data_IF_722616557087
#
_entry.id   IF_722616557087
#
_cell.length_a   1.000
_cell.length_b   1.000
_cell.length_c   1.000
_cell.angle_alpha   90.00
_cell.angle_beta   90.00
_cell.angle_gamma   90.00
#
_symmetry.space_group_name_H-M   'P 1'
#
loop_
_entity.id
_entity.type
_entity.pdbx_description
1 polymer ?
#
# COMPACT_ATOMS: atom_id res chain seq x y z
N UNK A 1 8.13 -37.00 3.64
CA UNK A 1 7.86 -35.76 4.45
C UNK A 1 7.32 -34.91 3.28
N UNK A 2 5.88 -34.87 2.78
CA UNK A 2 5.70 -34.21 1.88
C UNK A 2 5.88 -32.50 2.41
N UNK A 3 6.52 -31.79 1.45
CA UNK A 3 6.75 -30.66 1.15
C UNK A 3 5.24 -29.93 0.63
N UNK A 4 4.51 -29.27 2.02
CA UNK A 4 3.24 -28.44 1.17
C UNK A 4 3.76 -27.58 0.69
N UNK A 5 3.30 -27.76 -0.04
CA UNK A 5 3.55 -26.17 -1.36
C UNK A 5 2.79 -24.92 -0.64
N UNK A 6 2.83 -24.07 -0.42
CA UNK A 6 2.59 -22.63 0.28
C UNK A 6 1.50 -22.59 -1.11
N UNK A 7 1.12 -23.04 -2.32
CA UNK A 7 0.39 -22.84 -3.61
C UNK A 7 -0.67 -22.26 -3.37
N UNK A 8 -1.33 -24.03 -2.66
CA UNK A 8 -3.08 -24.35 -1.86
C UNK A 8 -3.47 -22.97 -1.31
N UNK A 9 -3.24 -22.27 -0.61
CA UNK A 9 -3.97 -20.80 0.13
C UNK A 9 -4.04 -19.81 -0.57
N UNK A 10 -3.85 -19.45 -1.76
CA UNK A 10 -3.86 -18.54 -3.30
C UNK A 10 -5.03 -18.65 -3.86
N UNK A 11 -6.53 -17.83 -3.60
CA UNK A 11 -7.06 -18.23 -4.60
C UNK A 11 -7.13 -17.37 -5.66
N UNK A 12 -7.11 -17.64 -6.95
CA UNK A 12 -7.04 -17.03 -7.93
C UNK A 12 -8.16 -16.45 -9.17
N UNK A 13 -8.11 -15.56 -9.43
CA UNK A 13 -9.83 -14.74 -10.11
C UNK A 13 -9.09 -14.18 -11.44
N UNK A 14 -9.91 -14.69 -12.67
CA UNK A 14 -10.08 -13.67 -13.60
C UNK A 14 -11.21 -12.65 -13.61
N UNK A 15 -10.79 -11.40 -14.06
CA UNK A 15 -11.65 -10.33 -13.91
C UNK A 15 -11.27 -9.88 -15.18
N UNK A 16 -12.93 -10.08 -16.12
CA UNK A 16 -12.61 -9.38 -17.49
C UNK A 16 -12.81 -7.59 -17.40
N UNK A 17 -11.97 -7.39 -18.31
CA UNK A 17 -11.92 -6.14 -18.72
C UNK A 17 -12.15 -5.75 -20.29
N UNK A 18 -13.67 -4.72 -20.32
CA UNK A 18 -13.97 -4.04 -21.68
C UNK A 18 -12.82 -3.43 -22.71
N UNK A 19 -12.22 -2.44 -21.63
CA UNK A 19 -11.47 -1.69 -22.41
C UNK A 19 -10.27 -2.24 -22.14
N UNK A 20 -8.93 -2.19 -23.18
CA UNK A 20 -7.34 -2.40 -23.30
C UNK A 20 -7.00 -1.58 -21.96
N UNK A 21 -7.09 -0.28 -21.57
CA UNK A 21 -6.95 -0.06 -20.80
C UNK A 21 -7.44 -0.28 -19.10
N UNK A 22 -7.80 -0.94 -19.11
CA UNK A 22 -8.33 -1.84 -17.60
C UNK A 22 -8.22 -0.79 -16.40
N UNK A 23 -8.32 0.27 -16.74
CA UNK A 23 -7.87 1.14 -14.94
C UNK A 23 -9.14 1.19 -14.76
N UNK A 24 -10.33 1.15 -15.10
CA UNK A 24 -11.79 1.24 -14.95
C UNK A 24 -12.16 0.14 -14.48
N UNK A 25 -11.91 -1.04 -15.03
CA UNK A 25 -11.83 -2.60 -13.88
C UNK A 25 -10.84 -2.38 -12.73
N UNK A 26 -9.92 -2.04 -12.75
CA UNK A 26 -8.82 -1.84 -11.79
C UNK A 26 -9.97 -1.19 -10.66
N UNK A 27 -10.37 -0.05 -11.10
CA UNK A 27 -10.82 0.66 -9.99
C UNK A 27 -12.40 0.58 -9.25
N UNK A 28 -13.01 -0.67 -10.31
CA UNK A 28 -13.88 -0.92 -9.82
C UNK A 28 -13.70 -2.22 -8.84
N UNK A 29 -12.76 -3.01 -9.61
CA UNK A 29 -12.04 -4.33 -8.59
C UNK A 29 -11.91 -3.85 -7.41
N UNK A 30 -10.95 -2.59 -7.07
CA UNK A 30 -10.34 -2.25 -5.63
C UNK A 30 -11.57 -1.57 -4.82
N UNK A 31 -12.80 -1.29 -5.63
CA UNK A 31 -13.98 -0.94 -4.97
C UNK A 31 -15.04 -1.95 -4.06
N UNK A 32 -14.34 -3.44 -4.80
CA UNK A 32 -15.31 -4.67 -4.07
C UNK A 32 -14.29 -4.99 -2.22
N UNK A 33 -12.96 -4.29 -2.23
CA UNK A 33 -12.41 -5.27 -1.22
C UNK A 33 -13.24 -4.14 -0.14
N UNK A 34 -13.57 -4.93 1.49
CA UNK A 34 -14.37 -3.94 2.47
C UNK A 34 -12.60 -4.16 2.90
N UNK A 35 -11.59 -4.23 3.47
CA UNK A 35 -10.36 -4.08 3.73
C UNK A 35 -9.07 -5.24 3.28
N UNK A 36 -8.24 -4.87 4.18
CA UNK A 36 -7.00 -5.60 3.47
C UNK A 36 -6.33 -4.92 2.74
N UNK A 37 -4.75 -5.23 2.56
CA UNK A 37 -3.61 -4.43 1.81
C UNK A 37 -3.62 -4.89 0.00
N UNK A 38 -3.38 -4.30 -0.58
CA UNK A 38 -3.69 -4.67 -2.06
C UNK A 38 -2.24 -4.49 -2.93
N UNK A 39 -1.84 -5.48 -3.78
CA UNK A 39 -0.53 -4.77 -4.26
C UNK A 39 -0.92 -4.80 -5.81
N UNK A 40 -0.93 -4.07 -6.72
CA UNK A 40 -1.16 -3.60 -8.49
C UNK A 40 -0.13 -3.99 -8.62
N UNK A 41 0.35 -5.24 -9.54
CA UNK A 41 1.65 -5.00 -10.87
C UNK A 41 1.38 -4.88 -11.98
N UNK A 42 2.61 -3.94 -12.19
CA UNK A 42 2.60 -3.13 -13.53
C UNK A 42 3.99 -3.66 -14.18
N UNK A 43 4.13 -3.79 -15.80
CA UNK A 43 5.06 -4.58 -15.92
C UNK A 43 6.14 -3.20 -16.09
N UNK A 44 5.62 -2.20 -16.46
CA UNK A 44 6.62 -0.90 -16.90
C UNK A 44 6.22 0.36 -16.07
N UNK A 45 7.52 1.19 -15.57
CA UNK A 45 7.22 2.10 -14.47
C UNK A 45 6.30 3.14 -15.43
N UNK A 46 6.06 3.59 -16.23
CA UNK A 46 5.26 4.87 -16.95
C UNK A 46 3.81 3.93 -16.50
N UNK A 47 3.47 3.07 -16.87
CA UNK A 47 1.95 2.12 -16.46
C UNK A 47 1.88 2.36 -14.50
N UNK A 48 3.17 2.38 -13.72
CA UNK A 48 3.23 2.60 -12.55
C UNK A 48 2.64 3.88 -12.65
N UNK A 49 2.88 4.94 -12.76
CA UNK A 49 2.63 6.04 -12.85
C UNK A 49 1.14 6.25 -13.80
N UNK A 50 0.61 6.02 -14.66
CA UNK A 50 -0.69 6.04 -15.25
C UNK A 50 -1.70 5.76 -14.20
N UNK A 51 -1.19 4.19 -13.40
CA UNK A 51 -1.92 3.77 -12.80
C UNK A 51 -2.73 4.97 -11.27
N UNK A 52 -1.12 4.94 -10.95
CA UNK A 52 -1.04 5.87 -9.95
C UNK A 52 -1.96 7.46 -10.07
N UNK A 53 -1.72 8.24 -10.93
CA UNK A 53 -2.57 9.38 -11.25
C UNK A 53 -4.04 9.07 -11.62
N UNK A 54 -4.44 7.91 -12.25
CA UNK A 54 -5.73 7.44 -12.42
C UNK A 54 -6.62 7.05 -10.79
N UNK A 55 -5.88 6.44 -10.12
CA UNK A 55 -6.25 6.88 -8.77
C UNK A 55 -6.11 7.86 -7.75
N UNK A 56 -5.51 8.81 -7.86
CA UNK A 56 -5.32 9.89 -7.38
C UNK A 56 -6.66 10.72 -7.74
N UNK A 57 -7.08 10.49 -8.99
CA UNK A 57 -8.58 11.25 -10.25
C UNK A 57 -9.52 10.85 -9.12
N UNK A 58 -9.46 9.47 -8.52
CA UNK A 58 -10.92 8.65 -8.12
C UNK A 58 -10.43 8.78 -6.28
N UNK A 59 -9.69 9.86 -6.35
CA UNK A 59 -9.51 9.77 -4.35
C UNK A 59 -9.19 8.78 -3.63
N UNK A 60 -8.44 7.81 -4.52
CA UNK A 60 -7.97 7.06 -3.85
C UNK A 60 -6.82 6.85 -3.14
N UNK A 61 -6.77 6.45 -1.62
CA UNK A 61 -5.20 6.39 -1.41
C UNK A 61 -4.31 5.44 -1.46
N UNK A 62 -3.37 5.62 -2.23
CA UNK A 62 -2.34 4.77 -2.84
C UNK A 62 -0.81 4.91 -2.83
N UNK A 63 0.26 4.66 -3.01
CA UNK A 63 1.69 4.58 -3.03
C UNK A 63 1.28 3.77 -4.60
N UNK A 64 2.73 4.62 -5.29
CA UNK A 64 3.54 3.93 -6.37
C UNK A 64 5.03 4.15 -6.00
N UNK A 65 5.92 2.97 -6.32
CA UNK A 65 6.86 2.55 -6.58
C UNK A 65 7.13 1.66 -7.24
N UNK A 66 8.29 2.16 -7.93
CA UNK A 66 9.28 1.84 -8.86
C UNK A 66 10.73 2.41 -9.23
N UNK A 67 11.69 1.10 -9.37
CA UNK A 67 13.06 2.08 -9.68
C UNK A 67 13.48 3.38 -10.12
N UNK A 68 12.29 3.85 -11.23
CA UNK A 68 12.72 5.61 -11.58
C UNK A 68 12.43 6.74 -10.83
N UNK A 69 12.14 6.22 -9.37
CA UNK A 69 11.41 7.28 -8.30
C UNK A 69 13.02 7.78 -7.79
N UNK A 70 13.03 8.87 -6.76
CA UNK A 70 14.07 9.11 -5.84
C UNK A 70 13.94 8.26 -4.89
N UNK A 71 14.74 7.58 -4.22
CA UNK A 71 15.02 6.78 -3.04
C UNK A 71 14.08 7.61 -1.91
N UNK A 72 14.03 8.87 -1.28
CA UNK A 72 13.45 9.24 -0.67
C UNK A 72 11.72 9.21 -0.49
N UNK A 73 11.45 9.24 -1.67
CA UNK A 73 10.09 8.99 -1.90
C UNK A 73 10.14 7.42 -1.99
N UNK A 74 10.66 6.55 -2.49
CA UNK A 74 10.65 5.26 -2.36
C UNK A 74 10.18 4.93 -0.87
N UNK A 75 11.44 5.27 0.29
CA UNK A 75 11.41 4.71 1.40
C UNK A 75 10.01 5.48 2.03
N UNK A 76 9.56 6.94 1.92
CA UNK A 76 8.50 7.10 1.93
C UNK A 76 7.16 6.38 1.67
N UNK A 77 6.78 5.98 0.25
CA UNK A 77 6.28 5.54 0.14
C UNK A 77 5.50 3.83 0.30
N UNK A 78 7.15 2.82 0.86
CA UNK A 78 6.84 1.71 1.35
C UNK A 78 6.57 2.35 2.92
N UNK A 79 7.32 3.14 3.95
CA UNK A 79 6.35 3.24 5.23
C UNK A 79 5.07 3.43 5.34
N UNK A 80 4.40 4.21 4.59
CA UNK A 80 3.36 4.48 4.30
C UNK A 80 2.39 3.72 4.16
N UNK A 81 2.56 2.46 3.07
CA UNK A 81 2.13 1.07 3.04
C UNK A 81 2.10 0.02 4.49
N UNK A 82 3.63 0.47 4.93
CA UNK A 82 3.58 -1.01 6.02
C UNK A 82 3.05 -0.37 7.04
N UNK A 83 2.70 0.84 7.21
CA UNK A 83 2.14 1.38 8.26
C UNK A 83 0.11 1.52 8.64
N UNK A 84 0.14 1.54 7.32
CA UNK A 84 -1.46 1.11 6.71
C UNK A 84 -2.11 2.43 6.83
N UNK A 85 -1.40 3.69 6.53
CA UNK A 85 -1.64 5.15 6.01
C UNK A 85 -1.73 4.48 4.67
N UNK A 86 -1.72 4.26 3.99
CA UNK A 86 -1.93 3.44 2.36
C UNK A 86 -2.44 2.02 2.39
N UNK A 87 -3.37 1.51 1.91
CA UNK A 87 -3.98 0.13 1.59
C UNK A 87 -3.56 -0.56 0.05
N UNK A 88 -3.11 0.53 -0.79
CA UNK A 88 -2.71 0.31 -1.99
C UNK A 88 -1.29 0.49 -2.19
N UNK A 89 -0.49 -0.24 -2.54
CA UNK A 89 0.68 -0.19 -3.61
C UNK A 89 0.92 -0.17 -5.09
N UNK A 90 1.00 0.42 -6.00
CA UNK A 90 1.28 -0.21 -7.32
C UNK A 90 2.61 0.10 -7.53
N UNK A 91 3.32 -1.21 -8.27
CA UNK A 91 4.42 -1.56 -8.54
C UNK A 91 4.80 -2.36 -9.62
N UNK A 92 6.42 -2.21 -10.24
CA UNK A 92 6.49 -3.21 -10.94
C UNK A 92 7.53 -4.03 -9.77
N UNK A 93 7.51 -5.93 -10.84
CA UNK A 93 8.25 -7.03 -10.12
C UNK A 93 9.39 -6.72 -9.38
N UNK A 94 10.49 -5.87 -10.87
CA UNK A 94 11.83 -5.60 -10.11
C UNK A 94 12.13 -4.80 -8.94
N UNK A 95 10.98 -4.07 -8.91
CA UNK A 95 11.02 -2.63 -7.98
C UNK A 95 10.61 -3.68 -6.58
N UNK A 96 9.68 -4.39 -6.44
CA UNK A 96 8.97 -5.43 -5.46
C UNK A 96 9.68 -6.18 -4.89
N UNK A 97 11.11 -6.51 -5.21
CA UNK A 97 12.00 -7.94 -5.28
C UNK A 97 12.39 -7.43 -4.24
N UNK A 98 13.00 -8.49 -2.93
CA UNK A 98 13.81 -8.03 -2.00
C UNK A 98 13.05 -6.79 -0.77
N UNK A 99 11.89 -6.40 -0.95
CA UNK A 99 11.63 -5.61 -0.53
C UNK A 99 10.71 -6.51 1.07
N UNK A 100 10.93 -5.87 1.71
CA UNK A 100 10.41 -6.47 3.08
C UNK A 100 8.90 -5.79 3.19
N UNK A 101 7.89 -6.20 2.39
CA UNK A 101 6.42 -5.64 2.32
C UNK A 101 6.03 -6.76 3.23
N UNK A 102 4.78 -6.30 4.33
CA UNK A 102 3.85 -6.81 5.13
C UNK A 102 3.11 -8.00 4.25
N UNK A 103 2.54 -8.81 4.58
CA UNK A 103 1.83 -9.67 4.14
C UNK A 103 0.47 -9.13 2.90
N UNK A 104 0.20 -9.27 2.39
CA UNK A 104 -1.24 -8.53 1.77
C UNK A 104 -2.27 -9.40 1.56
N UNK A 105 -3.66 -8.71 1.67
CA UNK A 105 -4.70 -9.90 1.23
C UNK A 105 -4.97 -10.10 -0.35
N UNK A 106 -4.78 -8.95 -0.77
CA UNK A 106 -4.68 -9.30 -2.67
C UNK A 106 -3.93 -8.59 -3.13
N UNK A 107 -3.31 -9.78 -4.53
CA UNK A 107 -2.54 -8.99 -5.14
C UNK A 107 -3.47 -9.09 -6.78
N UNK A 108 -2.89 -8.08 -7.46
CA UNK A 108 -3.67 -7.69 -8.93
C UNK A 108 -2.65 -7.60 -9.78
N UNK A 109 -2.82 -8.11 -10.93
CA UNK A 109 -1.84 -8.36 -12.17
C UNK A 109 -2.90 -7.12 -13.11
N UNK A 110 -2.37 -6.29 -12.90
CA UNK A 110 -2.72 -5.33 -14.20
C UNK A 110 -2.41 -5.44 -15.84
N UNK A 111 -0.83 -5.81 -15.60
CA UNK A 111 -0.45 -6.66 -16.30
C UNK A 111 0.10 -8.23 -16.34
N UNK A 112 -0.76 -8.89 -17.32
CA UNK A 112 0.19 -10.25 -16.93
C UNK A 112 2.08 -10.52 -16.53
N UNK A 113 2.46 -11.77 -15.50
CA UNK A 113 2.99 -11.59 -15.43
C UNK A 113 3.99 -12.03 -16.76
N UNK A 114 5.55 -12.33 -16.53
CA UNK A 114 5.57 -12.88 -18.28
C UNK A 114 6.42 -13.96 -18.50
N UNK A 115 6.12 -14.44 -16.96
CA UNK A 115 6.55 -16.15 -16.94
C UNK A 115 5.90 -16.29 -15.71
N UNK A 116 6.17 -17.95 -15.71
CA UNK A 116 5.50 -18.39 -14.10
C UNK A 116 6.26 -18.01 -13.03
N UNK A 117 7.42 -18.18 -13.18
CA UNK A 117 8.70 -17.50 -11.86
C UNK A 117 8.12 -15.89 -11.53
N UNK A 118 7.95 -15.46 -12.19
CA UNK A 118 7.32 -13.52 -12.00
C UNK A 118 6.03 -13.93 -11.50
N UNK A 119 4.81 -14.61 -11.54
CA UNK A 119 3.76 -14.61 -11.11
C UNK A 119 4.12 -15.74 -9.68
N UNK A 120 4.75 -16.89 -9.34
CA UNK A 120 5.07 -17.46 -8.01
C UNK A 120 5.90 -16.11 -7.39
N UNK A 121 6.86 -15.32 -7.44
CA UNK A 121 7.57 -14.44 -6.67
C UNK A 121 6.18 -13.12 -6.35
N UNK A 122 5.03 -12.81 -7.51
CA UNK A 122 3.96 -12.00 -7.03
C UNK A 122 2.91 -12.58 -5.64
N UNK A 123 2.47 -14.01 -6.06
CA UNK A 123 1.85 -14.46 -5.45
C UNK A 123 2.32 -14.92 -4.22
N UNK A 124 3.67 -14.98 -3.82
CA UNK A 124 4.21 -15.10 -2.82
C UNK A 124 4.44 -13.70 -2.17
N UNK A 125 3.73 -12.93 -2.39
CA UNK A 125 3.63 -11.66 -1.19
C UNK A 125 2.01 -11.72 -0.55
N UNK A 126 1.53 -12.84 -0.58
CA UNK A 126 0.46 -13.48 -0.25
C UNK A 126 -0.08 -14.47 0.50
N UNK A 127 -0.91 -14.92 1.67
CA UNK A 127 -0.90 -16.56 1.83
C UNK A 127 0.04 -17.39 2.90
N UNK A 128 1.07 -16.66 3.59
CA UNK A 128 1.75 -16.51 4.34
C UNK A 128 1.94 -16.84 5.74
N UNK A 129 2.07 -18.38 6.11
CA UNK A 129 1.96 -18.49 7.48
C UNK A 129 0.09 -18.83 7.84
N UNK A 130 -0.52 -19.67 7.21
CA UNK A 130 -1.96 -19.74 7.19
C UNK A 130 -2.77 -18.88 6.99
N UNK A 131 -2.34 -17.52 6.53
CA UNK A 131 -3.63 -16.65 5.95
C UNK A 131 -4.05 -17.18 4.70
N UNK A 132 -5.12 -16.57 4.12
CA UNK A 132 -5.69 -16.84 2.81
C UNK A 132 -5.40 -15.59 2.32
N UNK A 133 -5.39 -15.64 0.69
CA UNK A 133 -4.90 -14.63 -0.11
C UNK A 133 -5.71 -14.86 -1.38
N UNK A 134 -5.85 -13.64 -2.03
CA UNK A 134 -6.74 -13.87 -3.48
C UNK A 134 -5.79 -12.92 -4.51
N UNK A 135 -5.66 -13.71 -5.46
CA UNK A 135 -4.58 -13.16 -7.00
C UNK A 135 -5.71 -13.06 -7.92
N UNK A 136 -5.87 -12.04 -8.11
CA UNK A 136 -6.49 -11.05 -9.72
C UNK A 136 -6.15 -11.32 -11.25
N UNK A 137 -6.08 -11.44 -12.16
CA UNK A 137 -5.51 -11.21 -13.51
C UNK A 137 -6.29 -10.24 -13.84
N UNK A 138 -6.56 -9.39 -14.14
CA UNK A 138 -7.16 -8.57 -15.42
C UNK A 138 -6.80 -8.87 -16.56
N UNK A 139 -7.84 -9.38 -17.19
CA UNK A 139 -8.17 -9.65 -19.11
C UNK A 139 -8.25 -8.65 -20.00
N UNK A 140 -8.02 -8.12 -20.91
CA UNK A 140 -9.03 -7.31 -21.74
C UNK A 140 -9.15 -8.55 -22.69
N UNK A 141 -10.24 -8.83 -24.07
CA UNK A 141 -10.59 -9.26 -25.12
C UNK A 141 -9.56 -10.28 -25.66
N UNK A 142 -8.34 -9.63 -26.14
CA UNK A 142 -7.53 -9.44 -26.94
C UNK A 142 -6.21 -10.54 -25.64
N UNK A 143 -6.32 -10.92 -24.44
CA UNK A 143 -5.66 -11.43 -23.72
C UNK A 143 -5.78 -12.90 -23.24
N UNK A 144 -5.31 -13.54 -23.52
CA UNK A 144 -5.59 -14.52 -22.84
C UNK A 144 -4.90 -15.31 -21.13
N UNK A 145 -5.97 -16.09 -20.67
CA UNK A 145 -4.66 -16.87 -19.61
C UNK A 145 -3.19 -17.71 -19.68
N UNK A 146 -2.22 -16.81 -18.96
CA UNK A 146 -1.10 -18.01 -19.59
C UNK A 146 -1.23 -19.42 -19.15
N UNK A 147 -0.31 -20.17 -20.30
CA UNK A 147 -0.20 -21.39 -19.96
C UNK A 147 0.37 -22.01 -18.73
N UNK A 148 0.84 -21.39 -17.99
CA UNK A 148 1.50 -21.89 -17.10
C UNK A 148 0.94 -22.19 -15.45
N UNK A 149 -0.35 -21.48 -16.24
CA UNK A 149 -1.63 -21.60 -14.91
C UNK A 149 -2.65 -22.72 -15.56
N UNK A 150 -1.97 -23.58 -14.82
CA UNK A 150 -2.58 -25.18 -15.52
C UNK A 150 -4.45 -25.81 -15.10
N UNK A 151 -4.27 -24.66 -13.74
CA UNK A 151 -6.14 -24.40 -13.18
C UNK A 151 -6.87 -24.18 -13.95
N UNK A 152 -8.20 -24.49 -14.19
CA UNK A 152 -9.91 -23.61 -14.51
C UNK A 152 -9.45 -22.35 -13.40
N UNK A 153 -9.58 -21.51 -13.83
CA UNK A 153 -9.73 -20.32 -12.84
C UNK A 153 -10.96 -19.47 -12.85
N UNK A 154 -11.78 -19.35 -12.07
CA UNK A 154 -13.22 -18.94 -11.69
C UNK A 154 -12.71 -17.20 -12.33
N UNK A 155 -13.98 -16.64 -13.20
CA UNK A 155 -14.17 -15.84 -13.51
C UNK A 155 -14.55 -14.73 -12.26
N UNK A 156 -14.03 -13.90 -11.73
CA UNK A 156 -14.27 -13.03 -10.42
C UNK A 156 -15.32 -11.65 -11.31
N UNK A 157 -16.74 -11.97 -11.31
CA UNK A 157 -17.83 -10.83 -11.63
C UNK A 157 -17.73 -9.92 -11.03
N UNK A 158 -17.37 -8.45 -11.40
CA UNK A 158 -17.53 -7.05 -10.53
C UNK A 158 -19.00 -7.29 -10.67
N UNK A 159 -19.59 -6.96 -9.19
CA UNK A 159 -20.66 -6.08 -9.08
C UNK A 159 -21.25 -5.19 -10.12
N UNK A 160 -22.14 -4.64 -10.63
CA UNK A 160 -22.59 -3.64 -11.10
C UNK A 160 -22.46 -2.28 -10.12
N UNK A 161 -23.11 -2.50 -9.13
CA UNK A 161 -22.17 -1.27 -7.96
C UNK A 161 -21.27 -2.15 -7.01
N UNK A 162 -20.20 -1.12 -6.95
CA UNK A 162 -19.27 -1.50 -5.96
C UNK A 162 -19.42 -0.14 -5.08
N UNK A 163 -19.27 -0.60 -3.66
CA UNK A 163 -19.11 0.81 -2.56
C UNK A 163 -17.81 1.34 -3.04
N UNK A 164 -17.67 2.56 -2.40
CA UNK A 164 -16.35 2.67 -2.48
C UNK A 164 -14.88 2.40 -0.86
N UNK A 165 -14.17 2.23 -1.65
CA UNK A 165 -12.92 1.51 -0.67
C UNK A 165 -12.62 2.00 0.56
N UNK A 166 -13.14 1.77 2.08
CA UNK A 166 -12.89 2.49 3.11
C UNK A 166 -11.71 3.35 2.89
N UNK A 167 -11.44 4.71 3.54
CA UNK A 167 -10.20 5.21 3.87
C UNK A 167 -9.36 4.67 4.63
N UNK A 168 -8.28 4.47 4.72
CA UNK A 168 -6.86 3.82 5.43
C UNK A 168 -6.92 4.19 7.22
N UNK A 169 -7.09 3.97 7.94
CA UNK A 169 -7.39 4.39 9.28
C UNK A 169 -6.19 4.61 9.84
N UNK A 170 -5.13 5.00 9.50
CA UNK A 170 -3.97 5.57 9.69
C UNK A 170 -3.51 6.84 9.22
N UNK A 171 -2.93 7.58 9.37
CA UNK A 171 -2.38 8.81 8.10
C UNK A 171 -1.05 9.01 8.87
N UNK A 172 0.39 9.03 8.02
CA UNK A 172 1.39 9.60 8.25
C UNK A 172 1.70 11.06 8.35
N UNK A 173 2.26 11.28 9.13
CA UNK A 173 2.71 12.67 9.67
C UNK A 173 4.50 12.55 9.59
N UNK A 174 4.62 13.77 8.62
CA UNK A 174 6.31 14.14 8.50
C UNK A 174 6.74 14.58 9.90
N UNK A 175 7.58 15.24 10.19
CA UNK A 175 8.23 15.85 11.53
C UNK A 175 9.58 16.14 10.93
N UNK A 176 10.13 17.39 10.74
CA UNK A 176 11.21 17.82 10.21
C UNK A 176 12.43 18.23 11.26
N UNK A 177 12.16 17.25 12.37
CA UNK A 177 13.09 16.93 13.52
C UNK A 177 13.82 15.16 13.32
N UNK A 178 14.94 15.30 13.56
CA UNK A 178 15.37 13.61 13.73
C UNK A 178 16.67 13.37 14.99
N UNK A 179 17.34 12.55 14.28
CA UNK A 179 18.16 11.89 15.54
C UNK A 179 19.53 13.14 15.71
N UNK A 180 19.64 14.05 14.38
CA UNK A 180 20.85 15.01 14.84
C UNK A 180 20.48 15.68 15.68
N UNK A 181 18.81 15.81 15.75
CA UNK A 181 18.05 17.02 16.63
C UNK A 181 18.31 16.40 17.84
N UNK A 182 18.97 15.07 18.09
CA UNK A 182 18.63 14.56 19.69
C UNK A 182 17.25 13.87 19.81
N UNK A 183 16.18 13.85 19.04
CA UNK A 183 14.88 13.72 18.97
C UNK A 183 14.79 12.15 18.64
N UNK A 184 14.45 11.33 19.36
CA UNK A 184 13.92 9.99 19.71
C UNK A 184 12.31 9.38 19.54
N UNK A 185 12.23 8.24 19.39
CA UNK A 185 10.58 7.96 19.21
C UNK A 185 9.64 8.20 20.98
N UNK A 186 10.13 8.12 21.54
CA UNK A 186 10.25 8.46 22.95
C UNK A 186 9.17 9.88 23.02
N UNK A 187 10.45 10.44 22.69
CA UNK A 187 9.90 12.04 22.30
C UNK A 187 9.09 12.45 21.92
N UNK A 188 8.96 11.98 20.42
CA UNK A 188 7.82 11.94 19.34
C UNK A 188 6.39 11.61 20.51
N UNK A 189 6.60 10.29 21.02
CA UNK A 189 5.63 9.91 21.17
C UNK A 189 4.50 10.52 22.49
N UNK A 190 5.72 10.91 23.46
CA UNK A 190 5.31 11.66 24.70
C UNK A 190 4.42 13.37 24.14
N UNK A 191 5.58 13.81 23.30
CA UNK A 191 5.39 15.41 22.80
C UNK A 191 3.57 15.09 22.01
N UNK A 192 3.20 14.13 21.37
CA UNK A 192 2.24 13.61 20.31
C UNK A 192 0.76 13.51 21.61
N UNK A 193 0.97 12.77 23.03
CA UNK A 193 0.12 12.17 24.32
C UNK A 193 0.06 13.06 25.10
N UNK A 194 1.28 14.25 25.23
CA UNK A 194 0.94 15.63 26.26
C UNK A 194 0.12 16.79 25.78
N UNK A 195 1.14 17.10 24.18
CA UNK A 195 0.78 18.36 23.54
C UNK A 195 -0.61 17.95 22.79
N UNK A 196 -0.59 16.39 22.29
CA UNK A 196 -2.00 16.58 20.86
C UNK A 196 -2.82 15.92 21.77
N UNK A 197 -2.97 15.34 22.97
CA UNK A 197 -4.26 14.56 23.54
C UNK A 197 -4.52 13.40 23.04
N UNK A 198 -3.42 12.98 22.41
CA UNK A 198 -3.90 11.66 21.79
C UNK A 198 -3.37 10.67 22.73
N UNK A 199 -4.39 9.26 23.05
CA UNK A 199 -3.78 7.80 23.63
C UNK A 199 -2.86 7.12 22.62
N UNK A 200 -2.42 6.38 23.42
CA UNK A 200 -1.59 5.03 22.95
C UNK A 200 -2.33 4.23 21.62
N UNK A 201 -3.20 4.43 21.51
CA UNK A 201 -3.78 3.46 20.31
C UNK A 201 -4.25 4.55 19.30
N UNK A 202 -3.87 5.90 19.49
CA UNK A 202 -4.42 6.88 18.50
C UNK A 202 -2.63 7.02 17.63
N UNK A 203 -1.59 6.52 18.15
CA UNK A 203 -0.06 6.42 17.74
C UNK A 203 0.32 5.25 17.38
N UNK A 204 0.33 4.92 15.69
CA UNK A 204 1.40 3.52 15.58
C UNK A 204 2.73 3.84 15.30
N UNK A 205 3.37 3.55 14.46
CA UNK A 205 4.57 3.15 14.46
C UNK A 205 5.38 4.26 14.43
N UNK A 206 6.41 4.71 14.52
CA UNK A 206 7.70 6.05 14.65
C UNK A 206 8.62 5.32 13.69
N UNK A 207 8.85 5.81 13.19
CA UNK A 207 10.83 6.47 12.48
C UNK A 207 11.65 7.03 12.52
N UNK A 208 12.23 7.01 12.92
CA UNK A 208 13.09 8.33 13.32
C UNK A 208 14.56 8.30 12.42
N UNK A 209 14.51 9.07 11.49
CA UNK A 209 15.89 8.69 10.67
C UNK A 209 16.64 10.09 10.55
N UNK A 210 17.63 10.83 10.20
CA UNK A 210 18.85 11.65 10.83
C UNK A 210 18.50 13.14 11.27
N UNK A 211 17.25 13.40 10.12
CA UNK A 211 17.38 14.47 9.75
C UNK A 211 15.56 14.82 9.81
N UNK A 212 14.43 13.65 10.46
CA UNK A 212 13.33 14.16 10.03
C UNK A 212 12.70 12.52 10.70
N UNK A 213 11.36 12.96 11.14
CA UNK A 213 10.98 11.79 11.11
C UNK A 213 9.49 11.23 10.48
N UNK A 214 8.77 9.96 10.61
CA UNK A 214 7.19 9.67 10.17
C UNK A 214 6.77 9.22 11.54
N UNK A 215 5.26 9.18 11.85
CA UNK A 215 4.66 8.77 12.60
C UNK A 215 3.21 8.44 12.00
N UNK A 216 2.65 7.39 12.21
CA UNK A 216 1.13 7.22 11.95
C UNK A 216 0.72 7.09 13.14
N UNK A 217 -0.23 8.08 12.50
CA UNK A 217 -1.90 9.12 13.43
C UNK A 217 -3.16 8.08 12.96
N UNK A 218 -4.25 8.05 14.22
CA UNK A 218 -5.29 7.74 13.15
C UNK A 218 -5.81 8.61 13.21
N UNK A 219 -6.32 8.63 11.52
CA UNK A 219 -7.19 9.48 10.21
C UNK A 219 -7.79 10.54 11.04
N UNK A 220 -8.31 9.90 11.65
CA UNK A 220 -9.60 11.00 12.77
C UNK A 220 -9.35 11.73 13.59
N UNK A 221 -7.93 11.83 13.96
CA UNK A 221 -7.44 12.57 15.06
C UNK A 221 -6.41 13.56 14.54
N UNK A 222 -6.14 13.54 12.98
CA UNK A 222 -4.97 14.37 12.51
C UNK A 222 -5.46 15.72 12.41
N UNK A 223 -7.07 15.98 11.98
CA UNK A 223 -7.10 17.20 12.06
C UNK A 223 -6.89 18.08 13.91
N UNK A 224 -7.55 17.76 14.11
CA UNK A 224 -7.57 18.29 15.80
C UNK A 224 -6.07 18.29 16.49
N UNK A 225 -5.29 17.18 15.76
CA UNK A 225 -4.05 17.46 16.32
C UNK A 225 -3.33 18.32 16.06
N UNK A 226 -3.24 18.79 14.58
CA UNK A 226 -2.54 19.75 13.83
C UNK A 226 -2.86 20.74 14.46
N UNK A 227 -4.30 21.28 14.69
CA UNK A 227 -4.27 22.59 15.65
C UNK A 227 -3.45 22.67 16.85
N UNK A 228 -3.99 21.85 17.92
CA UNK A 228 -3.41 21.51 18.85
C UNK A 228 -1.91 22.19 18.98
N UNK A 229 -1.12 21.29 18.18
CA UNK A 229 0.78 21.21 17.90
C UNK A 229 0.88 22.41 17.35
N UNK A 230 -0.33 22.99 16.91
CA UNK A 230 0.59 24.13 15.83
C UNK A 230 1.50 24.93 16.02
N UNK A 231 1.59 25.50 17.42
CA UNK A 231 2.57 26.18 17.73
C UNK A 231 3.43 26.07 19.39
N UNK A 232 3.33 24.44 19.09
CA UNK A 232 3.98 23.76 20.78
C UNK A 232 5.52 23.37 19.83
N UNK A 233 6.14 22.98 21.02
CA UNK A 233 8.04 22.61 20.90
C UNK A 233 8.26 21.06 20.81
N UNK A 234 8.69 20.67 20.22
CA UNK A 234 9.53 19.29 21.13
C UNK A 234 10.85 19.51 21.55
N UNK A 235 11.23 19.54 22.64
CA UNK A 235 12.31 18.78 23.58
C UNK A 235 12.42 20.70 23.42
N UNK A 236 11.59 21.94 22.98
CA UNK A 236 12.18 23.65 23.28
C UNK A 236 12.54 23.68 21.46
N UNK A 237 12.26 22.99 21.12
CA UNK A 237 12.40 22.99 19.32
C UNK A 237 11.17 23.64 18.61
N UNK A 238 11.04 24.77 17.82
CA UNK A 238 10.09 24.82 17.03
C UNK A 238 10.44 23.95 16.00
N UNK A 239 9.17 22.66 15.17
CA UNK A 239 9.12 21.74 14.69
C UNK A 239 8.72 21.72 13.55
N UNK A 240 8.81 21.73 12.01
CA UNK A 240 7.54 21.71 11.38
C UNK A 240 6.48 20.21 11.27
N UNK A 241 5.70 19.88 11.30
CA UNK A 241 5.06 19.10 11.28
C UNK A 241 3.42 18.58 10.24
N UNK A 242 3.39 18.31 9.70
CA UNK A 242 2.40 17.89 8.31
C UNK A 242 2.49 16.29 8.20
N UNK A 243 0.93 16.28 7.27
CA UNK A 243 0.77 15.10 6.78
C UNK A 243 1.79 14.90 5.42
N UNK A 244 2.44 13.89 5.75
CA UNK A 244 3.35 13.20 4.71
C UNK A 244 2.18 13.11 3.40
N UNK A 245 3.21 13.85 2.40
CA UNK A 245 3.12 13.89 0.94
C UNK A 245 3.02 12.70 -0.06
#
# INVERSE_FOLDING_TARGET
>A
ISEDTSSDKVSTYIVRSESKDKLQTLYRLLCTFESGQTIVFCNHRESVDRVGEYLRSQKLAHEAYHGGMDQEVRERALYKFRNGSSNILVSTDLAARGLDIPEVQHIIHYHLPGSEDAYIHRTGRTARWNAEGSSYLILHAEEHTPEYLEAEIEDYVLPERAGRPQPPMWSTLYIGRGKKDKINKVDIAGFLYKKGGLTRDDVGTIDVHDYYAYVAVRRDKVRQLLILIGNEKIKGMKTKIEVAK
#
